data_IF_213408888766
#
_entry.id   IF_213408888766
#
_cell.length_a   1.000
_cell.length_b   1.000
_cell.length_c   1.000
_cell.angle_alpha   90.00
_cell.angle_beta   90.00
_cell.angle_gamma   90.00
#
_symmetry.space_group_name_H-M   'P 1'
#
loop_
_entity.id
_entity.type
_entity.pdbx_description
1 polymer ?
#
# COMPACT_ATOMS: atom_id res chain seq x y z
N UNK A 1 -7.23 21.64 6.75
CA UNK A 1 -7.05 19.78 6.60
C UNK A 1 -8.21 18.94 7.07
N UNK A 2 -8.61 19.33 8.50
CA UNK A 2 -9.79 18.14 8.67
C UNK A 2 -11.16 18.82 8.09
N UNK A 3 -10.96 19.95 8.15
CA UNK A 3 -12.88 20.69 7.29
C UNK A 3 -12.61 19.88 5.99
N UNK A 4 -11.81 20.48 5.40
CA UNK A 4 -11.31 20.16 4.31
C UNK A 4 -11.75 18.56 3.56
N UNK A 5 -11.41 17.27 4.52
CA UNK A 5 -11.63 15.87 4.59
C UNK A 5 -12.97 16.01 4.50
N UNK A 6 -13.99 16.30 5.96
CA UNK A 6 -15.01 16.01 6.09
C UNK A 6 -16.15 16.65 4.67
N UNK A 7 -15.39 17.87 4.09
CA UNK A 7 -16.10 18.62 3.14
C UNK A 7 -15.96 17.52 1.92
N UNK A 8 -14.91 16.86 1.55
CA UNK A 8 -14.50 15.96 0.36
C UNK A 8 -15.56 14.58 0.45
N UNK A 9 -15.41 14.36 1.78
CA UNK A 9 -16.05 13.02 1.98
C UNK A 9 -17.99 13.13 2.14
N UNK A 10 -18.08 14.44 2.08
CA UNK A 10 -19.58 14.71 2.22
C UNK A 10 -20.09 14.54 0.69
N UNK A 11 -18.91 15.16 -0.24
CA UNK A 11 -19.39 15.24 -1.44
C UNK A 11 -18.91 13.81 -2.56
N UNK A 12 -18.15 12.27 -1.97
CA UNK A 12 -18.16 11.47 -2.08
C UNK A 12 -19.26 10.72 -2.00
N UNK A 13 -20.19 10.99 -0.73
CA UNK A 13 -21.54 9.86 -0.39
C UNK A 13 -22.51 10.32 -1.29
N UNK A 14 -22.62 12.15 -1.54
CA UNK A 14 -23.64 12.24 -2.15
C UNK A 14 -23.68 11.86 -3.67
N UNK A 15 -22.12 12.05 -4.41
CA UNK A 15 -21.92 10.94 -5.65
C UNK A 15 -22.71 9.79 -6.00
N UNK A 16 -21.85 8.98 -4.48
CA UNK A 16 -22.14 7.34 -4.29
C UNK A 16 -23.51 7.09 -4.74
N UNK A 17 -24.22 8.06 -3.68
CA UNK A 17 -26.17 7.88 -3.70
C UNK A 17 -26.71 8.27 -5.49
N UNK A 18 -26.20 9.38 -5.98
CA UNK A 18 -26.82 9.72 -7.35
C UNK A 18 -26.35 8.62 -8.40
N UNK A 19 -24.74 7.94 -8.43
CA UNK A 19 -24.80 7.54 -9.32
C UNK A 19 -24.57 5.63 -8.86
N UNK A 20 -25.53 5.61 -7.89
CA UNK A 20 -25.75 3.88 -7.36
C UNK A 20 -24.53 3.19 -6.59
N UNK A 21 -23.58 4.07 -6.44
CA UNK A 21 -22.18 2.99 -6.39
C UNK A 21 -22.25 2.60 -5.37
N UNK A 22 -22.15 1.51 -5.22
CA UNK A 22 -22.14 0.61 -4.16
C UNK A 22 -21.09 0.18 -3.42
N UNK A 23 -19.91 0.51 -3.91
CA UNK A 23 -18.38 0.31 -3.47
C UNK A 23 -17.26 1.36 -3.79
N UNK A 24 -16.35 1.64 -3.03
CA UNK A 24 -15.46 2.56 -3.55
C UNK A 24 -14.20 2.09 -3.32
N UNK A 25 -13.17 1.80 -4.25
CA UNK A 25 -11.98 1.45 -4.10
C UNK A 25 -10.75 2.36 -4.20
N UNK A 26 -10.43 2.57 -3.73
CA UNK A 26 -9.03 3.72 -3.18
C UNK A 26 -7.52 2.46 -3.56
N UNK A 27 -6.93 3.07 -4.82
CA UNK A 27 -5.66 2.26 -4.90
C UNK A 27 -4.86 3.52 -4.82
N UNK A 28 -3.49 2.92 -4.15
CA UNK A 28 -2.25 3.98 -4.10
C UNK A 28 -1.13 3.47 -4.32
N UNK A 29 -0.12 4.09 -5.09
CA UNK A 29 1.20 3.96 -4.90
C UNK A 29 2.05 4.47 -3.86
N UNK A 30 2.86 3.99 -2.87
CA UNK A 30 3.50 4.31 -1.78
C UNK A 30 4.96 4.17 -1.89
N UNK A 31 5.97 4.42 -1.14
CA UNK A 31 7.85 4.32 -1.24
C UNK A 31 7.46 3.08 -0.19
N UNK A 32 8.04 2.15 0.35
CA UNK A 32 8.04 1.50 1.89
C UNK A 32 9.56 1.73 1.88
N UNK A 33 10.03 1.09 3.04
CA UNK A 33 11.51 1.44 3.20
C UNK A 33 11.88 0.15 4.16
N UNK A 34 12.49 0.04 3.77
CA UNK A 34 13.65 -1.32 4.32
C UNK A 34 13.33 -1.74 5.57
N UNK A 35 13.52 -0.48 6.38
CA UNK A 35 13.69 -0.72 7.56
C UNK A 35 12.16 -0.77 8.63
N UNK A 36 11.45 -0.73 7.88
CA UNK A 36 9.87 -1.48 7.93
C UNK A 36 9.46 -2.74 7.83
N UNK A 37 10.27 -3.73 7.19
CA UNK A 37 10.23 -5.16 6.88
C UNK A 37 10.55 -5.85 7.55
N UNK A 38 9.78 -6.99 8.12
CA UNK A 38 10.60 -8.13 8.95
C UNK A 38 11.97 -8.49 8.24
N UNK A 39 13.07 -8.03 9.24
CA UNK A 39 14.21 -8.40 9.05
C UNK A 39 14.85 -9.73 8.75
N UNK A 40 13.62 -10.42 9.49
CA UNK A 40 13.53 -12.25 9.45
C UNK A 40 12.63 -12.88 8.53
N UNK A 41 13.28 -13.52 7.45
CA UNK A 41 13.22 -14.29 6.16
C UNK A 41 13.43 -15.37 6.97
N UNK A 42 12.70 -16.17 7.87
CA UNK A 42 13.08 -17.64 8.14
C UNK A 42 12.57 -18.43 7.10
N UNK A 43 13.80 -18.87 6.47
CA UNK A 43 13.72 -20.17 5.21
C UNK A 43 14.15 -21.04 5.39
N UNK A 44 13.27 -22.03 5.41
CA UNK A 44 13.31 -23.36 6.19
C UNK A 44 15.11 -23.92 5.77
N UNK A 45 15.22 -24.74 6.65
CA UNK A 45 16.82 -25.03 6.44
C UNK A 45 16.62 -25.69 4.92
N UNK A 46 17.79 -24.68 4.38
CA UNK A 46 18.12 -25.15 2.68
C UNK A 46 17.36 -24.69 1.51
N UNK A 47 16.35 -23.68 2.00
CA UNK A 47 15.62 -22.97 0.69
C UNK A 47 16.50 -21.94 0.59
N UNK A 48 16.90 -21.12 -1.22
CA UNK A 48 17.54 -20.34 -1.59
C UNK A 48 17.47 -19.10 -1.02
N UNK A 49 18.26 -18.58 -0.29
CA UNK A 49 18.39 -17.39 0.31
C UNK A 49 18.85 -16.39 -0.99
N UNK A 50 17.97 -15.34 -1.35
CA UNK A 50 18.00 -14.57 -1.70
C UNK A 50 18.61 -13.08 -1.33
N UNK A 51 19.80 -13.02 -1.28
CA UNK A 51 20.65 -11.59 -0.94
C UNK A 51 20.34 -10.76 -1.99
N UNK A 52 19.42 -9.53 -1.47
CA UNK A 52 19.41 -8.02 -1.92
C UNK A 52 20.29 -7.65 -1.70
N UNK A 53 21.56 -7.38 -2.19
CA UNK A 53 22.27 -6.30 -2.04
C UNK A 53 22.20 -4.65 -2.33
N UNK A 54 22.03 -4.15 -0.67
CA UNK A 54 21.09 -2.65 -1.60
C UNK A 54 22.33 -1.63 -1.84
N UNK A 55 22.59 -1.34 -3.28
CA UNK A 55 23.66 0.01 -3.28
C UNK A 55 23.51 1.11 -1.97
N UNK A 56 24.40 1.28 -1.72
CA UNK A 56 24.45 2.38 -0.50
C UNK A 56 24.62 4.14 -1.24
N UNK A 57 23.21 3.92 -1.61
CA UNK A 57 22.79 5.82 -1.25
C UNK A 57 21.46 5.94 -1.39
N UNK A 58 21.05 6.16 -0.60
CA UNK A 58 19.34 6.64 -0.47
C UNK A 58 18.27 5.46 -0.85
N UNK A 59 18.32 4.50 0.02
CA UNK A 59 17.25 3.28 0.36
C UNK A 59 16.27 3.08 -1.12
N UNK A 60 17.01 2.09 -1.47
CA UNK A 60 16.09 1.09 -2.65
C UNK A 60 14.49 0.78 -2.01
N UNK A 61 13.92 1.84 -2.34
CA UNK A 61 12.55 2.00 -2.22
C UNK A 61 11.37 0.86 -2.79
N UNK A 62 10.99 -0.09 -1.97
CA UNK A 62 10.34 -1.28 -2.05
C UNK A 62 8.93 -0.21 -2.68
N UNK A 63 8.81 -0.52 -4.02
CA UNK A 63 7.14 0.42 -4.27
C UNK A 63 5.92 -0.86 -3.41
N UNK A 64 4.98 -0.20 -2.43
CA UNK A 64 4.23 -0.96 -2.25
C UNK A 64 3.03 -0.20 -3.12
N UNK A 65 1.92 -1.40 -3.78
CA UNK A 65 0.47 -1.61 -4.34
C UNK A 65 -0.28 -1.09 -3.20
N UNK A 66 -1.13 -0.44 -2.76
CA UNK A 66 -2.33 -0.57 -2.12
C UNK A 66 -3.32 -0.53 -2.30
N UNK A 67 -4.38 -1.81 -1.82
CA UNK A 67 -5.63 -1.50 -2.24
C UNK A 67 -6.60 -1.50 -0.90
N UNK A 68 -7.51 -0.52 -0.98
CA UNK A 68 -8.31 -0.38 0.26
C UNK A 68 -9.91 0.19 -0.11
N UNK A 69 -10.74 -0.24 0.27
CA UNK A 69 -12.09 -0.35 -0.08
C UNK A 69 -12.96 0.46 0.83
N UNK A 70 -14.28 1.20 0.64
CA UNK A 70 -14.97 1.98 1.33
C UNK A 70 -15.63 1.50 2.56
N UNK A 71 -15.90 0.35 2.81
CA UNK A 71 -15.73 -0.49 3.68
C UNK A 71 -14.80 -0.55 5.36
N UNK A 72 -13.58 0.16 4.93
CA UNK A 72 -12.64 -0.05 5.63
C UNK A 72 -11.55 -1.60 5.58
N UNK A 73 -12.04 -2.41 4.46
CA UNK A 73 -11.02 -3.54 4.37
C UNK A 73 -10.33 -3.32 3.40
N UNK A 74 -8.66 -2.96 3.96
CA UNK A 74 -7.23 -3.07 3.43
C UNK A 74 -6.87 -4.63 2.75
N UNK A 75 -6.93 -4.92 1.51
CA UNK A 75 -6.37 -6.27 0.84
C UNK A 75 -4.69 -6.20 1.19
N UNK A 76 -4.16 -6.99 0.80
CA UNK A 76 -2.78 -7.65 0.66
C UNK A 76 -2.60 -7.01 -0.34
N UNK A 77 -1.16 -5.70 0.34
CA UNK A 77 -0.29 -5.06 -0.53
C UNK A 77 0.41 -6.07 -1.41
N UNK A 78 1.09 -5.67 -2.89
CA UNK A 78 1.13 -5.93 -3.48
C UNK A 78 2.88 -5.22 -3.91
N UNK A 79 3.99 -5.65 -3.21
CA UNK A 79 5.43 -5.20 -3.38
C UNK A 79 5.97 -5.70 -4.51
N UNK A 80 6.67 -4.37 -5.22
CA UNK A 80 7.82 -4.57 -6.43
C UNK A 80 8.52 -3.88 -6.37
N UNK A 81 9.87 -5.20 -6.41
CA UNK A 81 11.42 -4.78 -6.02
C UNK A 81 11.96 -3.85 -7.60
N UNK A 82 12.38 -2.68 -8.11
CA UNK A 82 12.58 -2.05 -8.89
C UNK A 82 14.29 -2.63 -8.62
N UNK A 83 15.02 -3.36 -9.95
CA UNK A 83 16.10 -4.08 -9.95
C UNK A 83 16.80 -2.90 -10.77
#
# INVERSE_FOLDING_TARGET
MEADAKFLWRNVAQVKEELGVKKVYNADQSGVCLEYLPKHTISEKGAKTVWVRCGGKDKERLTGMFLGDSTGKQYTPVFLLSI
#
